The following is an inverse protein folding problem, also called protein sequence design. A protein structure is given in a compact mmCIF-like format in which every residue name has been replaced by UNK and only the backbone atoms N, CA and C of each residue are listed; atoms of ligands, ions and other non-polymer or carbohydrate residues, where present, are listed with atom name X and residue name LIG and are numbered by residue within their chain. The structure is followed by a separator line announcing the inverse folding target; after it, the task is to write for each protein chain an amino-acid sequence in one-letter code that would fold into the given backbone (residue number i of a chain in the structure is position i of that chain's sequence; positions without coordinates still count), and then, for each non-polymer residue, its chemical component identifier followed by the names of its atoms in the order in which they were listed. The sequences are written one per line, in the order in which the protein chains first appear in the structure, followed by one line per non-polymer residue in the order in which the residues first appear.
data_IF_912626330038
#
_entry.id   IF_912626330038
#
_cell.length_a   1.000
_cell.length_b   1.000
_cell.length_c   1.000
_cell.angle_alpha   90.00
_cell.angle_beta   90.00
_cell.angle_gamma   90.00
#
_symmetry.space_group_name_H-M   'P 1'
#
loop_
_entity.id
_entity.type
_entity.pdbx_description
1 polymer ?
#
# COMPACT_ATOMS: atom_id res chain seq x y z
N UNK A 1 -1.61 1.88 14.59
CA UNK A 1 -1.66 3.20 14.52
C UNK A 1 -1.18 4.40 15.05
N UNK A 2 0.24 3.66 15.42
CA UNK A 2 1.41 4.96 15.71
C UNK A 2 2.31 4.38 15.27
N UNK A 3 2.82 4.88 14.22
CA UNK A 3 3.85 4.74 13.16
C UNK A 3 4.96 5.92 13.46
N UNK A 4 5.06 6.24 14.78
CA UNK A 4 6.47 6.44 14.95
C UNK A 4 6.64 6.45 16.62
N UNK A 5 8.03 6.49 17.11
CA UNK A 5 8.63 6.77 18.57
C UNK A 5 7.36 8.03 19.40
N UNK A 6 6.73 7.01 19.67
CA UNK A 6 6.33 8.58 20.50
C UNK A 6 6.65 8.95 21.85
N UNK A 7 7.36 7.63 22.45
CA UNK A 7 8.76 8.46 23.40
C UNK A 7 9.53 8.35 23.32
N UNK A 8 10.87 8.78 24.18
CA UNK A 8 12.05 7.97 23.49
C UNK A 8 12.54 6.72 24.52
N UNK A 9 12.88 6.22 23.20
CA UNK A 9 13.44 4.38 23.31
C UNK A 9 14.77 4.44 23.73
N UNK A 10 15.46 4.04 24.80
CA UNK A 10 17.31 3.73 24.70
C UNK A 10 17.04 2.36 24.44
N UNK A 11 18.24 2.16 23.89
CA UNK A 11 18.83 0.56 24.23
C UNK A 11 20.33 0.43 24.08
N UNK A 12 21.41 -0.58 24.12
CA UNK A 12 22.75 -0.95 23.98
C UNK A 12 22.68 -1.30 22.98
N UNK A 13 23.17 0.05 21.47
CA UNK A 13 23.48 -0.60 20.24
C UNK A 13 24.71 -0.01 19.41
N UNK A 14 24.83 -0.44 18.68
CA UNK A 14 26.16 0.50 17.95
C UNK A 14 25.08 1.41 17.35
N UNK A 15 25.05 2.80 17.07
CA UNK A 15 24.45 3.85 16.50
C UNK A 15 24.34 3.69 15.07
N UNK A 16 25.44 3.41 14.34
CA UNK A 16 25.27 2.79 12.92
C UNK A 16 23.97 1.59 12.55
N UNK A 17 23.97 0.85 13.49
CA UNK A 17 23.24 -0.22 13.80
C UNK A 17 21.50 -0.46 13.76
N UNK A 18 21.08 1.17 14.21
CA UNK A 18 20.20 1.53 14.44
C UNK A 18 19.16 1.96 12.85
N UNK A 19 17.98 1.02 12.71
CA UNK A 19 17.60 1.31 11.24
C UNK A 19 16.20 1.85 11.71
N UNK A 20 15.95 3.09 9.99
CA UNK A 20 14.59 2.97 10.09
C UNK A 20 13.38 2.80 9.19
N UNK A 21 12.67 2.01 8.37
CA UNK A 21 12.15 1.84 7.57
C UNK A 21 10.73 2.34 7.47
N UNK A 22 10.54 3.26 6.31
CA UNK A 22 9.46 4.16 5.76
C UNK A 22 8.14 3.14 5.46
N UNK A 23 7.51 3.41 5.50
CA UNK A 23 5.89 2.65 5.05
C UNK A 23 5.56 3.73 4.06
N UNK A 24 5.04 4.93 4.50
CA UNK A 24 4.07 6.27 3.84
C UNK A 24 5.14 6.79 3.14
N UNK A 25 4.45 7.86 2.09
CA UNK A 25 4.64 8.23 1.17
C UNK A 25 4.54 9.86 2.23
N UNK A 26 5.54 10.79 1.71
CA UNK A 26 5.62 12.01 2.19
C UNK A 26 4.76 13.33 2.58
N UNK A 27 3.72 12.95 1.98
CA UNK A 27 2.10 13.60 1.78
C UNK A 27 1.70 13.18 3.07
N UNK A 28 1.81 11.71 3.32
CA UNK A 28 1.05 11.32 4.91
C UNK A 28 2.09 11.47 6.00
N UNK A 29 3.43 11.04 5.90
CA UNK A 29 4.08 11.14 6.62
C UNK A 29 5.41 11.94 6.49
N UNK A 30 5.42 13.19 6.59
CA UNK A 30 6.86 14.01 6.60
C UNK A 30 7.50 13.96 7.22
N UNK A 31 9.19 13.15 6.95
CA UNK A 31 10.16 12.97 8.22
C UNK A 31 10.65 14.14 8.20
N UNK A 32 11.09 14.74 9.51
CA UNK A 32 12.23 15.85 9.44
C UNK A 32 13.81 15.26 9.52
N UNK A 33 14.72 16.02 8.82
CA UNK A 33 16.06 15.42 8.89
C UNK A 33 16.47 15.23 10.14
N UNK A 34 16.46 16.20 11.43
CA UNK A 34 16.55 15.86 12.93
C UNK A 34 15.95 14.11 13.30
N UNK A 35 14.87 14.00 12.76
CA UNK A 35 14.42 12.86 13.26
C UNK A 35 15.56 11.50 12.29
N UNK A 36 15.87 11.74 10.92
CA UNK A 36 16.41 10.71 9.74
C UNK A 36 17.58 10.78 10.34
N UNK A 37 18.33 11.50 10.87
CA UNK A 37 19.78 11.67 11.63
C UNK A 37 20.09 10.52 12.40
N UNK A 38 18.70 10.29 13.02
CA UNK A 38 19.37 9.46 14.56
C UNK A 38 19.53 8.03 14.13
N UNK A 39 19.31 7.62 13.16
CA UNK A 39 19.00 6.36 12.17
C UNK A 39 20.82 6.12 11.64
N UNK A 40 21.58 4.71 11.64
CA UNK A 40 22.32 4.83 11.34
C UNK A 40 22.22 4.10 9.55
N UNK A 41 21.07 3.46 9.53
CA UNK A 41 20.37 2.93 8.26
C UNK A 41 18.93 3.49 8.13
N UNK A 42 17.91 4.18 7.19
CA UNK A 42 17.36 4.55 6.42
C UNK A 42 16.65 3.93 5.27
N UNK A 43 16.10 3.03 5.13
CA UNK A 43 15.12 2.64 4.19
C UNK A 43 14.31 3.46 3.63
N UNK A 44 13.96 4.00 2.58
CA UNK A 44 12.33 4.99 2.29
C UNK A 44 12.07 4.50 1.09
N UNK A 45 10.55 4.50 1.18
CA UNK A 45 9.89 4.79 -0.24
C UNK A 45 9.78 6.54 -0.73
N UNK A 46 10.42 7.77 -0.02
CA UNK A 46 10.58 8.32 -0.16
C UNK A 46 11.51 9.33 -0.99
N UNK A 47 11.26 9.63 -2.32
CA UNK A 47 12.92 9.88 -3.18
C UNK A 47 13.65 11.49 -2.71
N UNK A 48 12.93 12.31 -1.93
CA UNK A 48 13.30 13.66 -1.87
C UNK A 48 14.23 13.11 -0.25
N UNK A 49 13.86 11.82 0.39
CA UNK A 49 14.96 11.54 1.32
C UNK A 49 16.42 11.51 1.00
N UNK A 50 17.20 12.41 1.27
CA UNK A 50 18.79 12.25 0.95
C UNK A 50 19.41 12.12 2.06
N UNK A 51 20.67 11.92 1.91
CA UNK A 51 21.24 11.16 3.10
C UNK A 51 22.36 9.93 2.80
N UNK A 52 23.72 9.81 3.13
CA UNK A 52 24.33 8.47 3.03
C UNK A 52 23.99 7.33 3.51
N UNK A 53 23.37 7.50 4.81
CA UNK A 53 22.69 6.53 5.29
C UNK A 53 21.64 6.12 4.72
N UNK A 54 20.79 6.96 3.85
CA UNK A 54 19.44 6.31 3.02
C UNK A 54 19.59 5.89 2.03
N UNK A 55 18.79 4.49 1.89
CA UNK A 55 18.78 3.70 0.95
C UNK A 55 17.12 4.02 0.49
N UNK A 56 17.37 3.90 -0.63
CA UNK A 56 15.72 3.70 -1.71
C UNK A 56 15.18 2.18 -1.41
N UNK A 57 13.79 2.34 -0.74
CA UNK A 57 13.29 0.47 -0.96
C UNK A 57 11.85 1.14 -0.66
N UNK A 58 10.91 -0.19 -1.54
CA UNK A 58 10.17 -0.31 -1.31
C UNK A 58 9.00 -0.35 0.38
N UNK A 59 8.12 0.17 0.73
CA UNK A 59 7.08 0.33 2.25
C UNK A 59 7.29 -1.20 2.68
N UNK A 60 8.20 -1.50 3.80
CA UNK A 60 7.84 -2.34 4.51
C UNK A 60 6.57 -3.27 5.52
N UNK A 61 5.22 -3.16 4.11
CA UNK A 61 4.30 -3.49 4.59
C UNK A 61 4.49 -5.15 4.76
N UNK A 62 2.85 -5.44 5.36
CA UNK A 62 2.63 -7.02 5.33
C UNK A 62 1.71 -6.67 4.60
N UNK A 63 1.17 -7.91 3.66
CA UNK A 63 0.21 -7.79 2.89
C UNK A 63 -1.20 -7.72 3.98
N UNK A 64 -2.38 -7.56 3.64
CA UNK A 64 -3.91 -8.30 3.73
C UNK A 64 -4.20 -9.05 3.85
N UNK A 65 -4.15 -9.87 2.25
CA UNK A 65 -4.75 -11.06 2.34
C UNK A 65 -4.81 -12.27 3.54
N UNK A 66 -5.94 -12.93 4.04
CA UNK A 66 -5.88 -13.85 4.36
C UNK A 66 -6.17 -13.54 6.10
N UNK A 67 -6.35 -11.92 5.96
CA UNK A 67 -6.82 -11.46 7.45
C UNK A 67 -7.82 -10.57 7.91
N UNK A 68 -9.02 -10.72 8.47
CA UNK A 68 -10.32 -10.38 8.77
C UNK A 68 -9.95 -9.33 10.01
N UNK A 69 -10.74 -8.15 9.23
CA UNK A 69 -10.61 -6.87 10.46
C UNK A 69 -12.34 -6.81 11.02
N UNK A 70 -12.90 -7.96 11.39
CA UNK A 70 -14.12 -8.09 11.93
C UNK A 70 -14.08 -7.65 13.56
N UNK A 71 -15.03 -6.17 13.76
CA UNK A 71 -15.59 -5.88 15.05
C UNK A 71 -14.15 -5.41 15.76
N UNK A 72 -13.28 -4.52 15.28
CA UNK A 72 -12.19 -4.40 16.21
C UNK A 72 -11.00 -5.76 16.29
N UNK A 73 -11.19 -6.97 16.01
CA UNK A 73 -10.33 -7.98 16.22
C UNK A 73 -9.92 -8.39 14.76
N UNK A 74 -8.63 -8.82 14.79
CA UNK A 74 -7.85 -9.03 14.05
C UNK A 74 -7.48 -10.62 13.95
N UNK A 75 -8.30 -11.43 13.06
CA UNK A 75 -8.42 -12.87 12.79
C UNK A 75 -7.57 -13.11 11.46
N UNK A 76 -6.85 -14.69 11.75
CA UNK A 76 -5.58 -14.70 10.31
C UNK A 76 -6.89 -16.10 10.14
N UNK A 77 -6.81 -15.39 8.86
CA UNK A 77 -8.32 -16.42 8.21
C UNK A 77 -7.11 -17.54 7.59
N UNK A 78 -6.10 -17.46 6.82
CA UNK A 78 -4.74 -17.82 6.58
C UNK A 78 -3.05 -17.54 6.35
N UNK A 79 -2.67 -18.54 6.93
CA UNK A 79 -1.36 -18.40 6.99
C UNK A 79 -0.21 -18.53 5.81
N UNK A 80 0.86 -17.84 5.76
CA UNK A 80 1.71 -18.22 5.03
C UNK A 80 2.01 -19.78 3.91
N UNK A 81 1.87 -20.67 5.03
CA UNK A 81 1.39 -22.21 3.87
C UNK A 81 0.57 -21.86 3.61
N UNK A 82 -0.66 -21.95 3.68
CA UNK A 82 -2.14 -21.84 3.47
C UNK A 82 -2.02 -21.37 2.02
N UNK A 83 -1.43 -20.14 2.03
CA UNK A 83 -1.27 -18.71 0.59
C UNK A 83 0.08 -19.27 -0.22
N UNK A 84 0.85 -19.74 0.11
CA UNK A 84 1.56 -20.55 -0.72
C UNK A 84 1.03 -21.81 -1.00
N UNK A 85 0.89 -22.75 -0.12
CA UNK A 85 -0.07 -24.30 -1.06
C UNK A 85 -1.20 -24.47 -1.73
N UNK A 86 -1.63 -22.64 -1.92
CA UNK A 86 -3.19 -23.16 -2.53
C UNK A 86 -3.29 -22.86 -3.79
N UNK A 87 -3.81 -23.53 -4.48
CA UNK A 87 -4.03 -23.45 -5.97
C UNK A 87 -4.26 -22.48 -6.75
N UNK A 88 -4.58 -21.78 -7.76
CA UNK A 88 -5.35 -20.60 -8.63
C UNK A 88 -7.16 -20.67 -8.04
N UNK A 89 -7.44 -19.67 -7.46
CA UNK A 89 -8.64 -19.99 -7.31
C UNK A 89 -9.87 -19.54 -8.72
N UNK A 90 -10.61 -20.43 -8.23
CA UNK A 90 -11.89 -19.97 -9.40
C UNK A 90 -11.96 -18.88 -9.36
N UNK A 91 -11.90 -17.99 -10.86
CA UNK A 91 -12.11 -16.82 -11.08
C UNK A 91 -13.68 -16.85 -11.86
N UNK A 92 -14.93 -16.23 -11.47
CA UNK A 92 -16.13 -16.27 -11.57
C UNK A 92 -17.07 -14.92 -11.62
N UNK A 93 -16.14 -13.80 -11.83
CA UNK A 93 -16.17 -12.70 -11.70
C UNK A 93 -14.73 -12.00 -12.80
N UNK A 94 -15.51 -10.55 -12.85
CA UNK A 94 -14.45 -9.85 -14.09
C UNK A 94 -13.94 -9.18 -13.20
N UNK A 95 -13.71 -8.14 -12.71
CA UNK A 95 -13.33 -6.66 -12.07
C UNK A 95 -13.84 -6.54 -10.61
N UNK A 96 -12.85 -6.10 -9.61
CA UNK A 96 -12.80 -5.58 -8.77
C UNK A 96 -12.04 -4.42 -8.55
N UNK A 97 -13.02 -3.93 -7.15
CA UNK A 97 -12.20 -2.43 -7.25
C UNK A 97 -12.14 -2.28 -5.42
N UNK A 98 -11.42 -1.89 -4.85
CA UNK A 98 -11.50 -1.45 -3.26
C UNK A 98 -10.82 -0.12 -2.85
N UNK A 99 -12.12 0.61 -2.69
CA UNK A 99 -11.86 2.21 -2.67
C UNK A 99 -12.66 2.87 -0.96
N UNK A 100 -12.69 3.38 -0.90
CA UNK A 100 -13.52 4.63 0.32
C UNK A 100 -14.03 5.86 -0.10
N UNK A 101 -15.10 6.19 -0.05
CA UNK A 101 -15.85 7.10 0.51
C UNK A 101 -15.17 8.25 0.91
N UNK A 102 -13.83 8.27 1.45
CA UNK A 102 -13.21 9.49 1.56
C UNK A 102 -13.27 10.42 0.56
N UNK A 103 -12.89 11.53 0.76
CA UNK A 103 -13.16 12.85 0.05
C UNK A 103 -12.24 14.14 0.45
N UNK A 104 -11.61 13.77 1.33
CA UNK A 104 -10.76 15.17 1.84
C UNK A 104 -9.43 15.39 1.45
N UNK A 105 -8.91 14.79 0.27
CA UNK A 105 -7.91 15.07 -0.54
C UNK A 105 -8.17 15.04 -1.85
N UNK A 106 -7.26 15.68 -2.60
CA UNK A 106 -6.96 15.78 -4.15
C UNK A 106 -7.69 14.35 -4.93
N UNK A 107 -6.44 13.56 -4.55
CA UNK A 107 -6.49 12.61 -4.80
C UNK A 107 -7.56 11.68 -4.29
N UNK A 108 -8.55 11.55 -3.34
CA UNK A 108 -9.42 10.81 -2.92
C UNK A 108 -10.61 11.07 -3.71
N UNK A 109 -10.97 12.32 -4.30
CA UNK A 109 -11.61 12.70 -5.02
C UNK A 109 -11.50 12.55 -6.92
N UNK A 110 -10.36 12.56 -7.05
CA UNK A 110 -9.62 11.71 -8.63
C UNK A 110 -10.01 10.03 -8.48
N UNK A 111 -9.82 9.89 -7.41
CA UNK A 111 -10.24 7.92 -7.36
C UNK A 111 -11.38 7.70 -7.21
N UNK A 112 -12.06 8.70 -6.33
CA UNK A 112 -13.75 8.39 -6.76
C UNK A 112 -14.56 8.35 -8.24
N UNK A 113 -13.98 10.20 -8.39
CA UNK A 113 -14.57 9.92 -9.69
C UNK A 113 -14.02 8.88 -10.42
N UNK A 114 -12.94 9.03 -10.90
CA UNK A 114 -12.43 7.40 -11.95
C UNK A 114 -13.12 6.41 -11.54
N UNK A 115 -13.81 5.53 -10.08
CA UNK A 115 -14.49 4.44 -9.93
C UNK A 115 -15.53 4.73 -10.11
N UNK A 116 -16.54 5.70 -10.34
CA UNK A 116 -17.90 6.51 -11.12
C UNK A 116 -17.72 6.21 -12.34
N UNK A 117 -17.19 6.58 -13.06
CA UNK A 117 -16.74 6.31 -14.17
C UNK A 117 -16.53 4.84 -14.82
N UNK A 118 -16.16 4.16 -14.50
CA UNK A 118 -15.72 2.70 -14.51
C UNK A 118 -17.04 1.85 -14.00
N UNK A 119 -17.83 2.22 -13.14
CA UNK A 119 -18.79 2.02 -12.91
C UNK A 119 -19.57 2.11 -14.18
N UNK A 120 -20.06 3.41 -14.27
CA UNK A 120 -20.82 3.51 -15.38
C UNK A 120 -20.80 2.79 -16.96
N UNK A 121 -19.38 2.46 -17.07
CA UNK A 121 -19.04 1.75 -18.37
C UNK A 121 -19.35 0.48 -18.04
N UNK A 122 -18.52 -0.35 -16.96
CA UNK A 122 -18.77 -1.99 -16.97
C UNK A 122 -19.96 -2.28 -16.38
N UNK A 123 -20.62 -1.56 -15.48
CA UNK A 123 -22.13 -2.13 -14.63
C UNK A 123 -21.62 -3.47 -13.91
N UNK A 124 -22.99 -4.23 -14.61
CA UNK A 124 -22.78 -5.18 -13.61
C UNK A 124 -21.41 -6.15 -13.74
N UNK A 125 -20.50 -6.04 -14.57
CA UNK A 125 -19.01 -6.37 -14.30
C UNK A 125 -18.18 -6.09 -13.49
N UNK A 126 -18.20 -4.67 -12.88
CA UNK A 126 -17.37 -4.60 -11.71
C UNK A 126 -18.00 -4.27 -10.05
N UNK A 127 -17.34 -4.62 -9.22
CA UNK A 127 -17.81 -5.08 -8.25
C UNK A 127 -17.14 -3.75 -7.16
N UNK A 128 -17.73 -2.92 -6.41
CA UNK A 128 -17.25 -2.26 -6.03
C UNK A 128 -17.12 -2.04 -3.82
N UNK A 129 -16.03 -2.15 -3.64
CA UNK A 129 -15.70 -2.85 -2.11
C UNK A 129 -14.99 -1.82 -1.46
N UNK A 130 -15.14 -1.67 -0.03
CA UNK A 130 -14.62 -0.89 0.78
C UNK A 130 -15.89 -0.08 1.67
N UNK A 131 -15.77 1.32 2.34
CA UNK A 131 -15.82 2.24 3.26
C UNK A 131 -16.68 2.31 2.23
N UNK A 132 -18.19 2.46 2.34
CA UNK A 132 -19.26 3.16 2.11
C UNK A 132 -19.77 2.89 0.65
N UNK A 133 -19.06 1.47 0.28
CA UNK A 133 -19.88 0.37 -0.63
C UNK A 133 -19.88 -0.82 -0.37
N UNK A 134 -19.78 -1.71 -0.65
CA UNK A 134 -19.66 -2.97 -0.13
C UNK A 134 -18.38 -3.66 0.73
N UNK A 135 -19.31 -3.80 1.58
CA UNK A 135 -18.41 -4.08 2.84
C UNK A 135 -17.57 -5.24 3.12
N UNK A 136 -16.33 -5.87 3.31
CA UNK A 136 -15.79 -7.18 3.17
C UNK A 136 -15.40 -7.59 4.43
N UNK A 137 -14.65 -8.58 5.03
CA UNK A 137 -14.17 -8.89 5.92
C UNK A 137 -12.71 -8.96 5.27
N UNK A 138 -12.07 -10.36 5.09
CA UNK A 138 -10.81 -10.57 4.71
C UNK A 138 -10.63 -10.07 3.13
N UNK A 139 -9.61 -9.24 2.34
CA UNK A 139 -9.67 -8.82 1.01
C UNK A 139 -9.40 -10.58 -0.04
N UNK A 140 -9.40 -11.65 0.61
CA UNK A 140 -9.28 -12.61 -0.42
C UNK A 140 -10.86 -12.91 -1.25
N UNK A 141 -11.72 -12.31 -0.15
CA UNK A 141 -13.34 -13.01 -0.69
C UNK A 141 -13.31 -11.82 -1.64
N UNK A 142 -12.71 -10.93 -1.75
CA UNK A 142 -13.01 -9.81 -2.79
C UNK A 142 -11.38 -9.44 -3.89
N UNK A 143 -10.88 -10.31 -3.60
CA UNK A 143 -9.82 -10.91 -4.81
C UNK A 143 -9.66 -11.71 -5.44
N UNK A 144 -9.72 -13.37 -4.89
CA UNK A 144 -9.68 -14.06 -5.18
C UNK A 144 -10.87 -14.61 -6.56
N UNK A 145 -12.05 -14.03 -6.16
CA UNK A 145 -12.91 -14.34 -7.68
C UNK A 145 -13.24 -14.20 -8.84
N UNK A 146 -12.24 -12.83 -8.54
CA UNK A 146 -11.75 -11.88 -9.59
C UNK A 146 -10.97 -12.09 -10.76
N UNK A 147 -10.81 -12.03 -11.68
CA UNK A 147 -9.77 -11.47 -12.99
C UNK A 147 -9.04 -10.40 -12.92
N UNK A 148 -9.58 -9.60 -12.77
CA UNK A 148 -9.04 -8.49 -12.25
C UNK A 148 -9.11 -7.76 -11.49
N UNK A 149 -8.19 -6.83 -10.82
CA UNK A 149 -8.09 -6.14 -9.46
C UNK A 149 -7.65 -4.72 -10.21
N UNK A 150 -8.82 -3.28 -9.68
CA UNK A 150 -8.39 -2.05 -10.25
C UNK A 150 -7.47 -1.77 -8.54
N UNK A 151 -6.11 -1.77 -8.84
CA UNK A 151 -5.35 -1.69 -7.20
C UNK A 151 -4.71 -0.26 -7.58
N UNK A 152 -4.96 1.06 -6.68
CA UNK A 152 -5.13 2.48 -6.71
C UNK A 152 -4.37 2.91 -5.73
N UNK A 153 -3.51 3.50 -5.64
CA UNK A 153 -2.57 3.78 -4.69
C UNK A 153 -3.20 5.24 -3.80
N UNK A 154 -2.65 5.48 -2.77
CA UNK A 154 -3.21 7.01 -1.99
C UNK A 154 -2.30 8.07 -2.54
N UNK A 155 -0.99 7.61 -3.61
CA UNK A 155 -0.35 8.72 -3.98
C UNK A 155 0.52 8.16 -4.68
N UNK A 156 0.80 8.59 -6.15
CA UNK A 156 1.78 8.30 -7.08
C UNK A 156 2.98 8.70 -6.96
N UNK A 157 4.45 7.98 -6.63
CA UNK A 157 5.58 8.16 -6.47
C UNK A 157 6.14 6.71 -7.05
N UNK A 158 7.97 7.25 -7.34
CA UNK A 158 8.88 6.21 -7.44
C UNK A 158 8.77 5.27 -6.11
N UNK A 159 9.25 3.92 -5.84
CA UNK A 159 9.09 3.44 -4.77
C UNK A 159 8.04 3.32 -3.94
N UNK A 160 6.87 4.07 -3.88
CA UNK A 160 5.79 3.85 -3.47
C UNK A 160 4.50 2.44 -4.02
N UNK A 161 5.16 1.27 -3.79
CA UNK A 161 4.11 0.13 -3.82
C UNK A 161 4.22 -0.70 -2.74
N UNK A 162 2.69 -0.80 -2.54
CA UNK A 162 2.07 -1.26 -1.24
C UNK A 162 1.61 -2.91 -1.74
N UNK A 163 0.52 -2.89 -0.59
CA UNK A 163 -0.08 -3.66 -0.30
C UNK A 163 -1.18 -3.96 -1.48
N UNK A 164 -1.23 -3.20 -2.14
CA UNK A 164 -2.73 -2.85 -3.13
C UNK A 164 -2.42 -3.74 -4.45
N UNK A 165 -1.05 -3.74 -4.78
CA UNK A 165 -0.29 -4.47 -6.12
C UNK A 165 -0.11 -5.85 -5.51
N UNK A 166 0.68 -6.20 -4.09
CA UNK A 166 1.14 -7.39 -4.13
C UNK A 166 -0.03 -8.32 -3.74
N UNK A 167 -1.38 -7.92 -2.73
CA UNK A 167 -2.14 -8.49 -2.09
C UNK A 167 -3.24 -9.21 -3.32
N UNK A 168 -2.88 -8.32 -5.28
CA UNK A 168 -3.55 -8.91 -6.66
C UNK A 168 -2.49 -10.29 -6.68
N UNK A 169 -1.23 -10.02 -6.09
CA UNK A 169 -0.60 -11.03 -6.78
C UNK A 169 -0.65 -13.09 -5.89
N UNK A 170 -1.16 -12.41 -4.79
CA UNK A 170 -1.12 -13.47 -3.73
C UNK A 170 -2.31 -14.27 -4.01
N UNK A 171 -3.60 -13.95 -4.62
CA UNK A 171 -4.89 -14.16 -5.00
C UNK A 171 -4.64 -14.63 -6.29
N UNK A 172 -3.52 -14.18 -7.16
CA UNK A 172 -3.48 -14.40 -8.55
C UNK A 172 -4.61 -14.25 -9.59
N UNK A 173 -4.96 -12.43 -9.16
CA UNK A 173 -5.63 -11.58 -9.42
C UNK A 173 -4.87 -10.52 -10.55
N UNK A 174 -4.87 -10.40 -11.46
CA UNK A 174 -4.42 -9.50 -12.28
C UNK A 174 -4.52 -8.10 -12.56
N UNK A 175 -3.57 -7.68 -11.97
CA UNK A 175 -3.67 -5.67 -11.02
C UNK A 175 -3.72 -5.13 -12.46
N UNK A 176 -4.66 -4.12 -12.37
CA UNK A 176 -5.02 -2.67 -12.76
C UNK A 176 -4.31 -1.85 -11.82
N UNK A 177 -3.32 -1.29 -12.10
CA UNK A 177 -2.49 -0.54 -11.26
C UNK A 177 -2.01 0.83 -11.57
N UNK A 178 -2.63 1.94 -10.48
CA UNK A 178 -2.26 3.05 -10.36
C UNK A 178 -1.39 3.23 -8.93
N UNK A 179 -0.05 3.99 -9.26
CA UNK A 179 0.83 4.27 -7.91
C UNK A 179 2.20 4.38 -8.50
N UNK A 180 2.90 3.46 -7.79
CA UNK A 180 4.41 3.17 -8.09
C UNK A 180 5.10 3.74 -9.62
N UNK A 181 5.61 4.19 -9.92
CA UNK A 181 6.22 4.68 -11.21
C UNK A 181 7.12 3.75 -11.73
N UNK A 182 8.23 3.32 -10.97
CA UNK A 182 8.99 1.97 -10.90
C UNK A 182 9.01 1.14 -10.72
N UNK A 183 7.27 0.96 -10.70
CA UNK A 183 6.73 -0.64 -10.07
C UNK A 183 7.50 -2.31 -11.22
N UNK A 184 8.39 -1.37 -12.70
CA UNK A 184 9.23 -2.77 -13.45
C UNK A 184 9.95 -3.01 -12.42
N UNK A 185 10.81 -1.98 -11.69
CA UNK A 185 11.98 -2.75 -10.95
C UNK A 185 11.89 -3.96 -10.08
N UNK A 186 10.33 -4.30 -9.38
CA UNK A 186 10.01 -5.09 -8.65
C UNK A 186 9.58 -6.40 -9.14
N UNK A 187 7.96 -6.17 -10.39
CA UNK A 187 7.87 -7.07 -10.95
C UNK A 187 7.59 -6.64 -12.57
N UNK A 188 7.52 -7.83 -13.54
CA UNK A 188 7.69 -7.67 -14.87
C UNK A 188 6.66 -6.93 -15.33
N UNK A 189 7.14 -6.33 -15.95
CA UNK A 189 5.73 -5.16 -17.19
C UNK A 189 4.33 -6.06 -17.55
N UNK A 190 4.54 -7.42 -17.73
CA UNK A 190 3.59 -8.41 -17.99
C UNK A 190 2.92 -8.25 -16.72
N UNK A 191 3.20 -8.30 -15.43
CA UNK A 191 1.86 -8.84 -14.35
C UNK A 191 1.28 -7.74 -13.79
N UNK A 192 1.31 -6.70 -14.70
CA UNK A 192 0.05 -5.68 -14.39
C UNK A 192 0.18 -4.74 -15.68
N UNK A 193 -1.23 -4.18 -15.54
CA UNK A 193 -1.59 -3.19 -16.71
C UNK A 193 -1.32 -1.44 -15.73
N UNK A 194 -0.53 -0.93 -16.04
CA UNK A 194 -0.11 0.37 -15.84
C UNK A 194 -1.00 1.66 -16.28
N UNK A 195 -2.14 2.03 -15.30
CA UNK A 195 -3.13 3.52 -15.79
C UNK A 195 -2.76 5.01 -15.34
N UNK A 196 -3.33 5.67 -15.76
CA UNK A 196 -3.26 6.74 -15.09
C UNK A 196 -4.99 7.10 -14.74
N UNK A 197 -5.56 7.30 -13.52
CA UNK A 197 -6.48 7.46 -12.92
C UNK A 197 -7.30 8.99 -13.27
N UNK A 198 -6.53 9.68 -13.89
CA UNK A 198 -6.91 11.48 -14.05
C UNK A 198 -7.19 11.51 -15.78
N UNK A 199 -7.11 10.34 -16.34
CA UNK A 199 -7.19 10.08 -17.82
C UNK A 199 -8.03 8.77 -18.15
N UNK A 200 -9.18 8.75 -17.57
CA UNK A 200 -9.83 8.05 -17.49
C UNK A 200 -10.47 7.26 -18.51
N UNK A 201 -11.05 7.93 -19.65
CA UNK A 201 -11.24 7.28 -21.56
C UNK A 201 -9.72 6.59 -21.50
N UNK A 202 -8.45 7.11 -21.51
CA UNK A 202 -7.33 6.44 -22.12
C UNK A 202 -7.33 5.00 -21.41
N UNK A 203 -7.49 5.22 -19.59
CA UNK A 203 -7.06 4.16 -19.05
C UNK A 203 -8.78 3.01 -19.07
N UNK A 204 -9.98 3.44 -19.57
CA UNK A 204 -10.76 2.58 -19.70
C UNK A 204 -10.14 1.88 -21.36
N UNK A 205 -10.13 2.50 -22.05
CA UNK A 205 -9.60 1.79 -23.43
C UNK A 205 -8.67 1.07 -23.18
N UNK A 206 -7.39 1.56 -22.26
CA UNK A 206 -6.50 -0.06 -22.44
C UNK A 206 -7.01 -1.14 -21.27
N UNK A 207 -7.86 -0.79 -20.16
CA UNK A 207 -8.14 -1.86 -19.77
C UNK A 207 -9.31 -3.06 -20.78
N UNK A 208 -10.21 -2.47 -21.59
CA UNK A 208 -11.26 -3.04 -22.83
C UNK A 208 -10.08 -3.43 -23.59
N UNK A 209 -8.67 -3.27 -23.80
CA UNK A 209 -7.92 -3.76 -24.33
C UNK A 209 -7.18 -5.05 -23.90
N UNK A 210 -7.06 -5.34 -22.68
CA UNK A 210 -6.40 -5.85 -21.82
C UNK A 210 -7.68 -7.44 -21.76
N UNK A 211 -8.63 -6.70 -21.94
CA UNK A 211 -9.91 -7.62 -21.49
C UNK A 211 -10.06 -8.77 -22.22
N UNK A 212 -9.85 -8.38 -24.01
CA UNK A 212 -10.45 -8.26 -24.97
C UNK A 212 -8.97 -9.10 -25.42
N UNK A 213 -7.81 -9.02 -24.88
CA UNK A 213 -6.71 -9.86 -25.42
C UNK A 213 -6.37 -11.20 -24.37
N UNK A 214 -7.47 -11.77 -23.89
CA UNK A 214 -7.99 -12.39 -22.55
C UNK A 214 -6.34 -12.80 -21.76
N UNK A 215 -5.98 -11.15 -21.64
CA UNK A 215 -4.21 -11.10 -20.91
C UNK A 215 -4.62 -12.40 -19.71
N UNK A 216 -5.59 -11.90 -18.59
CA UNK A 216 -5.26 -12.40 -17.43
C UNK A 216 -5.70 -14.24 -17.48
N UNK A 217 -6.02 -14.56 -18.88
CA UNK A 217 -5.86 -16.05 -19.27
C UNK A 217 -4.42 -16.72 -19.62
N UNK A 218 -3.62 -15.95 -20.21
CA UNK A 218 -2.20 -16.01 -20.65
C UNK A 218 -1.49 -15.21 -19.71
N UNK A 219 -1.69 -15.02 -18.38
CA UNK A 219 -0.90 -14.52 -17.39
C UNK A 219 -0.21 -15.39 -16.38
N UNK A 220 -0.81 -16.71 -16.33
CA UNK A 220 -0.89 -17.55 -15.04
C UNK A 220 0.75 -18.19 -14.70
N UNK A 221 1.57 -18.28 -15.27
CA UNK A 221 2.74 -18.00 -15.15
C UNK A 221 3.42 -16.60 -14.22
N UNK A 222 3.16 -15.77 -14.73
CA UNK A 222 4.18 -14.65 -14.20
C UNK A 222 3.26 -14.10 -12.94
N UNK A 223 1.68 -14.54 -13.04
CA UNK A 223 0.81 -14.24 -11.67
C UNK A 223 2.20 -15.16 -10.51
N UNK A 224 1.96 -16.07 -10.83
CA UNK A 224 2.23 -17.27 -10.01
C UNK A 224 4.24 -17.40 -9.99
N UNK A 225 5.33 -16.93 -10.51
CA UNK A 225 6.04 -16.30 -10.32
C UNK A 225 6.02 -14.84 -8.98
N UNK A 226 5.17 -13.95 -9.61
CA UNK A 226 4.95 -12.77 -8.42
C UNK A 226 4.34 -13.05 -7.00
N UNK A 227 3.40 -13.97 -6.77
CA UNK A 227 2.86 -14.43 -5.99
C UNK A 227 3.95 -15.38 -5.18
N UNK A 228 5.40 -16.15 -5.61
CA UNK A 228 6.25 -16.36 -4.43
C UNK A 228 7.02 -15.26 -4.35
N UNK A 229 7.56 -14.34 -5.62
CA UNK A 229 8.24 -13.13 -4.94
C UNK A 229 7.90 -12.13 -3.83
N UNK A 230 5.94 -12.09 -3.77
CA UNK A 230 6.05 -11.47 -2.71
C UNK A 230 5.89 -11.67 -1.59
N UNK A 231 5.90 -13.78 -1.72
CA UNK A 231 5.53 -14.20 -0.19
C UNK A 231 6.83 -14.67 0.43
N UNK A 232 8.32 -14.92 -0.99
CA UNK A 232 9.52 -15.25 -0.07
C UNK A 232 10.19 -14.13 -0.02
N UNK A 233 10.13 -13.13 -0.86
CA UNK A 233 11.34 -12.10 -0.95
C UNK A 233 10.30 -10.22 -0.39
N UNK A 234 9.27 -9.58 -0.48
CA UNK A 234 8.82 -8.83 -0.73
C UNK A 234 7.87 -8.80 0.59
N UNK A 235 8.01 -9.76 1.36
CA UNK A 235 7.28 -10.05 2.77
C UNK A 235 7.85 -8.84 3.86
N UNK A 236 7.34 -8.41 5.05
CA UNK A 236 7.75 -7.49 5.41
C UNK A 236 8.71 -8.44 6.48
N UNK A 237 8.79 -9.57 6.97
CA UNK A 237 10.09 -10.16 7.49
C UNK A 237 11.55 -10.15 6.81
N UNK A 238 10.95 -10.70 5.85
CA UNK A 238 12.39 -10.98 4.72
C UNK A 238 12.96 -9.98 4.32
N UNK A 239 12.45 -8.29 4.11
CA UNK A 239 12.85 -7.01 4.07
C UNK A 239 13.54 -6.91 5.53
N UNK A 240 12.72 -7.06 6.33
CA UNK A 240 13.72 -6.71 7.61
C UNK A 240 15.37 -7.43 7.73
N UNK A 241 14.93 -9.03 7.73
CA UNK A 241 15.87 -9.68 7.66
C UNK A 241 17.53 -9.03 6.36
N UNK A 242 17.02 -9.23 5.72
CA UNK A 242 17.95 -8.59 4.54
C UNK A 242 18.75 -6.93 5.28
N UNK A 243 17.99 -6.09 5.43
CA UNK A 243 18.33 -5.14 6.42
C UNK A 243 19.39 -5.26 7.53
N UNK A 244 19.00 -6.53 8.30
CA UNK A 244 19.97 -6.81 9.57
C UNK A 244 20.70 -7.95 9.22
N UNK A 245 21.38 -7.73 7.80
CA UNK A 245 22.30 -8.61 7.05
C UNK A 245 23.22 -7.99 6.64
N UNK A 246 23.17 -6.79 6.39
CA UNK A 246 23.90 -5.44 5.99
C UNK A 246 24.73 -5.05 7.33
N UNK A 247 24.31 -5.18 8.69
CA UNK A 247 24.43 -4.98 10.12
C UNK A 247 26.18 -5.09 10.60
N UNK A 248 26.44 -4.48 10.63
CA UNK A 248 28.26 -5.18 11.20
C UNK A 248 27.80 -5.07 13.07
N UNK A 249 27.34 -6.29 13.20
CA UNK A 249 27.06 -6.68 14.84
C UNK A 249 28.53 -6.54 15.58
N UNK A 250 29.18 -6.27 14.69
CA UNK A 250 31.04 -6.53 15.78
C UNK A 250 31.19 -4.96 16.11
N UNK A 251 30.78 -4.04 15.88
CA UNK A 251 30.99 -2.75 16.04
C UNK A 251 30.50 -2.40 18.13
N UNK A 252 31.18 -1.96 18.42
CA UNK A 252 31.06 -1.26 20.12
C UNK A 252 29.66 -0.36 20.30
N UNK A 253 28.95 -1.23 20.99
CA UNK A 253 27.55 -1.09 21.45
C UNK A 253 27.91 -0.27 22.16
N UNK A 254 26.93 0.92 22.60
CA UNK A 254 26.61 2.26 23.35
C UNK A 254 25.64 2.37 23.70
N UNK A 255 24.77 3.43 24.54
CA UNK A 255 23.64 3.76 24.95
C UNK A 255 22.92 4.52 24.12
N UNK A 256 22.61 4.14 23.14
CA UNK A 256 21.58 5.06 21.89
C UNK A 256 20.43 5.37 22.50
N UNK A 257 19.93 7.08 22.49
CA UNK A 257 18.66 7.09 22.47
C UNK A 257 17.94 7.72 21.39
N UNK A 258 16.69 7.06 20.78
CA UNK A 258 15.97 7.41 19.71
C UNK A 258 14.68 8.37 20.61
N UNK A 259 15.18 9.64 19.81
CA UNK A 259 13.60 10.70 20.19
C UNK A 259 12.52 10.20 19.54
N UNK A 260 11.63 10.77 19.34
CA UNK A 260 10.26 10.83 18.95
C UNK A 260 10.12 12.07 17.97
N UNK A 261 9.69 11.51 16.78
CA UNK A 261 9.67 12.61 16.08
C UNK A 261 8.84 13.92 16.56
N UNK A 262 9.44 15.46 16.66
CA UNK A 262 8.57 16.13 16.58
C UNK A 262 6.97 16.53 15.83
N UNK A 263 6.49 17.09 16.70
CA UNK A 263 4.88 17.18 16.25
C UNK A 263 5.06 18.26 15.17
N UNK A 264 4.88 17.81 13.71
CA UNK A 264 5.06 18.77 12.50
C UNK A 264 4.16 19.80 12.34
N UNK A 265 3.96 20.81 12.65
CA UNK A 265 3.13 21.81 12.24
C UNK A 265 3.13 22.04 10.84
N UNK A 266 2.21 21.10 9.88
CA UNK A 266 2.07 21.66 8.47
C UNK A 266 1.20 22.20 8.39
N UNK A 267 0.99 23.39 7.14
CA UNK A 267 -0.27 24.18 7.27
C UNK A 267 -1.47 22.81 6.59
N UNK A 268 -0.72 22.36 5.95
CA UNK A 268 -1.92 20.65 5.92
C UNK A 268 -2.55 20.37 6.76
N UNK A 269 -1.67 20.07 7.76
CA UNK A 269 -1.91 19.76 8.79
C UNK A 269 -3.51 20.61 9.77
N UNK A 270 -3.00 21.45 9.58
CA UNK A 270 -3.92 22.74 9.91
C UNK A 270 -4.96 22.83 9.65
N UNK A 271 -5.04 22.78 8.00
CA UNK A 271 -5.97 22.32 7.30
C UNK A 271 -6.90 21.96 7.69
N UNK A 272 -6.28 20.59 7.45
CA UNK A 272 -6.96 19.16 7.54
C UNK A 272 -8.12 18.84 9.57
N UNK A 273 -7.15 19.73 10.35
CA UNK A 273 -7.90 19.81 11.35
C UNK A 273 -9.00 21.03 11.50
N UNK A 274 -8.72 21.86 10.99
CA UNK A 274 -9.79 23.07 10.73
C UNK A 274 -11.19 22.25 10.15
N UNK A 275 -10.96 21.78 8.60
CA UNK A 275 -12.01 21.25 7.64
C UNK A 275 -12.53 20.02 8.65
N UNK A 276 -11.91 19.07 9.87
CA UNK A 276 -12.59 18.21 10.13
C UNK A 276 -13.56 19.23 11.50
N UNK A 277 -12.74 20.10 12.02
CA UNK A 277 -13.38 20.91 13.42
C UNK A 277 -15.19 21.67 12.68
N UNK A 278 -14.84 22.07 11.42
CA UNK A 278 -16.44 22.53 10.90
C UNK A 278 -16.74 21.62 10.65
N UNK A 279 -16.72 20.49 9.98
CA UNK A 279 -17.25 19.55 9.77
C UNK A 279 -18.60 18.48 11.02
N UNK A 280 -17.60 18.67 12.25
CA UNK A 280 -18.25 18.46 13.14
C UNK A 280 -19.26 19.29 13.92
N UNK A 281 -19.17 20.93 13.52
CA UNK A 281 -19.80 21.89 14.23
C UNK A 281 -21.02 21.72 13.23
N UNK A 282 -20.71 21.86 12.21
CA UNK A 282 -22.00 21.47 10.75
C UNK A 282 -23.17 20.28 11.08
N UNK A 283 -22.89 19.09 11.75
CA UNK A 283 -23.38 18.39 12.58
C UNK A 283 -23.77 18.32 13.68
N UNK A 284 -23.73 18.98 14.44
CA UNK A 284 -24.01 19.20 16.24
C UNK A 284 -24.96 20.48 16.14
N UNK A 285 -25.54 21.33 15.19
CA UNK A 285 -26.67 22.12 15.01
C UNK A 285 -27.99 21.05 14.93
N UNK A 286 -29.15 21.35 16.17
CA UNK A 286 -29.95 20.23 15.87
C UNK A 286 -31.04 21.18 14.85
N UNK A 287 -30.98 20.85 13.60
CA UNK A 287 -32.32 21.51 12.74
C UNK A 287 -31.85 21.74 11.62
N UNK A 288 -31.53 21.31 10.23
CA UNK A 288 -32.28 21.06 9.61
C UNK A 288 -32.27 19.21 8.55
#
# INVERSE_FOLDING_TARGET
RNRYVKKSLSCNVAPENTVLMTSEPKQIVPFTKSYIKQFGVVCSCQPDMKGEHVRMAMPNLPWFVGIDFKDGKVTYTKTYDDLKSCSVPEKTKLISVITSNKNHTKGHHDRLAFVEKLKKHYGDKIDVFGRGFNSFGDKWDVLAPYKYHIAIENSQADYYLTEKLTDCYITNTYPIYYGCTNAEKVFPKEAFLSIDINNAEEAIRKIDALIASETFENSGDVLASCKDKVLDEYNMYEQIARVCDTLDLTRPKERVTLKPMPKMFTWDRIKRELLSRNYWKLRSEPGI
#
